data_IF_532226876154
#
_entry.id   IF_532226876154
#
_cell.length_a   1.000
_cell.length_b   1.000
_cell.length_c   1.000
_cell.angle_alpha   90.00
_cell.angle_beta   90.00
_cell.angle_gamma   90.00
#
_symmetry.space_group_name_H-M   'P 1'
#
loop_
_entity.id
_entity.type
_entity.pdbx_description
1 polymer ?
#
# COMPACT_ATOMS: atom_id res chain seq x y z
N UNK A 1 9.82 -23.59 -21.17
CA UNK A 1 9.46 -25.11 -20.63
C UNK A 1 9.12 -25.26 -18.99
N UNK A 2 8.17 -25.45 -18.72
CA UNK A 2 7.12 -25.16 -17.40
C UNK A 2 8.03 -25.42 -16.24
N UNK A 3 9.13 -26.47 -16.07
CA UNK A 3 9.39 -26.98 -14.88
C UNK A 3 10.40 -25.35 -14.60
N UNK A 4 10.54 -24.56 -15.58
CA UNK A 4 11.59 -23.21 -15.48
C UNK A 4 10.89 -22.57 -14.14
N UNK A 5 9.47 -21.89 -14.28
CA UNK A 5 8.59 -21.82 -13.90
C UNK A 5 8.94 -21.75 -12.12
N UNK A 6 8.98 -22.97 -12.11
CA UNK A 6 8.84 -23.55 -10.72
C UNK A 6 10.27 -23.47 -9.86
N UNK A 7 11.32 -23.80 -10.61
CA UNK A 7 12.23 -23.04 -9.59
C UNK A 7 13.46 -22.33 -9.96
N UNK A 8 12.46 -20.82 -10.46
CA UNK A 8 13.22 -19.82 -10.40
C UNK A 8 13.20 -19.65 -9.22
N UNK A 9 14.52 -19.17 -8.67
CA UNK A 9 15.46 -18.62 -7.66
C UNK A 9 14.57 -16.90 -7.28
N UNK A 10 13.82 -17.07 -6.03
CA UNK A 10 13.70 -15.60 -5.78
C UNK A 10 14.44 -14.44 -5.10
N UNK A 11 15.75 -15.34 -4.98
CA UNK A 11 16.77 -13.83 -4.82
C UNK A 11 17.65 -13.71 -6.39
N UNK A 12 16.99 -14.61 -7.50
CA UNK A 12 17.66 -14.06 -9.05
C UNK A 12 16.53 -13.33 -9.32
N UNK A 13 16.63 -11.81 -9.22
CA UNK A 13 16.49 -10.59 -9.63
C UNK A 13 16.17 -10.52 -10.81
N UNK A 14 16.59 -10.95 -11.78
CA UNK A 14 16.42 -10.76 -13.26
C UNK A 14 15.84 -12.01 -13.74
N UNK A 15 15.72 -13.50 -13.15
CA UNK A 15 14.85 -14.06 -13.58
C UNK A 15 13.29 -14.09 -13.06
N UNK A 16 13.05 -13.45 -11.98
CA UNK A 16 11.93 -13.04 -11.22
C UNK A 16 11.63 -11.88 -12.57
N UNK A 17 12.22 -10.92 -12.89
CA UNK A 17 11.57 -9.67 -13.48
C UNK A 17 11.52 -10.19 -14.64
N UNK A 18 12.04 -11.04 -15.29
CA UNK A 18 11.92 -11.72 -16.57
C UNK A 18 10.86 -12.60 -16.63
N UNK A 19 10.34 -13.40 -15.99
CA UNK A 19 8.75 -14.61 -15.73
C UNK A 19 7.60 -13.10 -15.14
N UNK A 20 8.11 -12.30 -14.50
CA UNK A 20 6.51 -11.49 -14.42
C UNK A 20 6.65 -10.74 -15.95
N UNK A 21 7.83 -10.37 -15.90
CA UNK A 21 7.39 -9.59 -18.00
C UNK A 21 6.69 -10.68 -18.65
N UNK A 22 6.77 -11.65 -18.73
CA UNK A 22 6.30 -12.96 -19.78
C UNK A 22 4.69 -13.28 -18.91
N UNK A 23 4.21 -13.58 -17.82
CA UNK A 23 3.30 -12.78 -17.51
C UNK A 23 3.11 -14.68 -16.44
N UNK A 24 3.50 -14.50 -15.73
CA UNK A 24 3.81 -16.04 -15.12
C UNK A 24 2.72 -15.91 -13.98
N UNK A 25 1.78 -16.01 -13.42
CA UNK A 25 1.25 -16.14 -12.15
C UNK A 25 1.78 -16.96 -10.92
N UNK A 26 2.84 -17.94 -11.34
CA UNK A 26 3.06 -18.65 -10.20
C UNK A 26 4.08 -17.96 -9.72
N UNK A 27 4.85 -16.80 -10.24
CA UNK A 27 6.64 -16.27 -9.97
C UNK A 27 5.35 -14.99 -8.82
N UNK A 28 4.22 -14.52 -9.36
CA UNK A 28 3.94 -13.42 -8.65
C UNK A 28 3.23 -14.15 -7.34
N UNK A 29 2.83 -14.76 -7.56
CA UNK A 29 2.43 -16.05 -6.30
C UNK A 29 3.29 -16.14 -5.00
N UNK A 30 4.82 -16.90 -5.68
CA UNK A 30 6.03 -16.84 -4.98
C UNK A 30 6.43 -15.71 -4.43
N UNK A 31 6.60 -14.70 -4.79
CA UNK A 31 6.83 -13.41 -4.26
C UNK A 31 6.01 -13.12 -3.37
N UNK A 32 5.03 -13.05 -3.69
CA UNK A 32 3.87 -12.68 -2.68
C UNK A 32 3.90 -13.48 -1.53
N UNK A 33 4.22 -14.81 -1.04
CA UNK A 33 4.61 -15.96 -0.07
C UNK A 33 5.91 -15.40 0.48
N UNK A 34 7.11 -14.97 -0.28
CA UNK A 34 7.84 -14.69 0.44
C UNK A 34 8.27 -13.15 0.87
N UNK A 35 7.39 -12.16 0.07
CA UNK A 35 7.61 -11.17 0.87
C UNK A 35 6.49 -10.29 1.78
N UNK A 36 5.19 -11.17 2.03
CA UNK A 36 4.21 -10.75 2.57
C UNK A 36 4.18 -10.34 3.67
N UNK A 37 4.99 -11.22 4.78
CA UNK A 37 5.28 -10.79 5.79
C UNK A 37 6.20 -9.93 6.51
N UNK A 38 7.30 -9.97 5.61
CA UNK A 38 8.25 -8.76 5.52
C UNK A 38 7.87 -7.87 5.20
N UNK A 39 6.94 -7.19 4.46
CA UNK A 39 6.73 -6.02 3.73
C UNK A 39 5.07 -5.82 4.47
N UNK A 40 4.78 -6.71 5.36
CA UNK A 40 3.91 -6.06 6.35
C UNK A 40 4.57 -5.82 7.59
N UNK A 41 5.79 -6.37 7.96
CA UNK A 41 5.94 -5.98 9.34
C UNK A 41 6.63 -4.39 9.18
N UNK A 42 7.06 -4.45 8.01
CA UNK A 42 7.95 -3.01 7.55
C UNK A 42 6.73 -2.11 7.60
N UNK A 43 5.51 -1.98 7.07
CA UNK A 43 4.81 -1.32 6.67
C UNK A 43 4.40 -0.67 8.04
N UNK A 44 4.19 -1.94 9.18
CA UNK A 44 3.28 -1.50 10.48
C UNK A 44 4.58 -0.01 11.20
N UNK A 45 5.84 -0.05 10.91
CA UNK A 45 6.56 1.07 11.29
C UNK A 45 5.78 2.40 10.89
N UNK A 46 4.94 2.59 9.97
CA UNK A 46 4.06 3.67 9.64
C UNK A 46 2.90 3.69 10.18
N UNK A 47 2.54 2.13 9.89
CA UNK A 47 0.67 2.38 10.36
C UNK A 47 0.52 0.98 10.98
N UNK A 48 0.54 1.49 12.22
CA UNK A 48 0.03 0.36 13.39
C UNK A 48 -1.11 -0.87 13.06
N UNK A 49 -1.98 -0.31 12.25
CA UNK A 49 -3.26 -0.96 12.01
C UNK A 49 -2.84 -1.58 11.30
N UNK A 50 -3.15 -3.10 11.64
CA UNK A 50 -3.06 -4.87 10.79
C UNK A 50 -3.57 -5.16 9.41
N UNK A 51 -4.97 -4.46 9.56
CA UNK A 51 -5.41 -4.40 8.27
C UNK A 51 -5.22 -3.94 7.39
N UNK A 52 -4.72 -2.47 7.82
CA UNK A 52 -4.83 -1.64 6.32
C UNK A 52 -3.17 -2.12 5.87
N UNK A 53 -2.51 -2.15 6.47
CA UNK A 53 -1.05 -2.84 6.73
C UNK A 53 -0.91 -3.73 5.26
N UNK A 54 -2.15 -4.60 5.76
CA UNK A 54 -2.04 -5.97 4.64
C UNK A 54 -2.97 -5.60 3.33
N UNK A 55 -3.78 -4.49 3.53
CA UNK A 55 -4.32 -4.16 2.61
C UNK A 55 -3.49 -3.16 1.63
N UNK A 56 -2.45 -2.34 2.36
CA UNK A 56 -1.24 -1.91 1.50
C UNK A 56 -0.43 -2.99 0.51
N UNK A 57 -0.27 -3.95 1.33
CA UNK A 57 0.65 -4.97 0.49
C UNK A 57 0.09 -5.50 -0.29
N UNK A 58 -1.35 -6.02 -0.14
CA UNK A 58 -2.04 -6.36 -1.30
C UNK A 58 -2.68 -5.41 -2.45
N UNK A 59 -2.08 -4.45 -2.40
CA UNK A 59 -2.15 -3.02 -3.21
C UNK A 59 -1.21 -3.14 -4.17
N UNK A 60 -0.17 -3.50 -3.40
CA UNK A 60 1.79 -3.50 -3.64
C UNK A 60 1.53 -4.52 -4.92
N UNK A 61 1.12 -5.79 -4.55
CA UNK A 61 0.93 -6.74 -5.21
C UNK A 61 0.53 -6.93 -6.33
N UNK A 62 -1.07 -6.10 -6.21
CA UNK A 62 -1.67 -5.82 -7.48
C UNK A 62 -1.36 -4.91 -8.52
N UNK A 63 -0.18 -3.81 -7.67
CA UNK A 63 -0.09 -3.26 -8.70
C UNK A 63 1.53 -3.75 -9.33
N UNK A 64 2.17 -3.93 -9.08
CA UNK A 64 3.07 -5.13 -9.29
C UNK A 64 2.69 -6.11 -10.30
N UNK A 65 1.51 -6.77 -10.65
CA UNK A 65 1.12 -7.36 -11.61
C UNK A 65 0.43 -6.40 -12.25
N UNK A 66 0.11 -5.50 -12.21
CA UNK A 66 -0.65 -4.48 -13.34
C UNK A 66 0.88 -3.49 -13.98
N UNK A 67 1.59 -3.48 -13.68
CA UNK A 67 2.43 -3.09 -14.45
C UNK A 67 4.03 -4.22 -14.35
N UNK A 68 3.77 -5.29 -14.44
CA UNK A 68 4.91 -6.54 -14.95
C UNK A 68 5.73 -6.33 -15.88
N UNK A 69 5.03 -5.42 -17.40
CA UNK A 69 5.56 -5.07 -18.53
C UNK A 69 6.80 -3.99 -18.36
N UNK A 70 6.72 -3.00 -17.31
CA UNK A 70 7.19 -1.99 -17.32
C UNK A 70 8.54 -2.63 -16.57
N UNK A 71 8.36 -3.63 -15.69
CA UNK A 71 9.66 -3.90 -14.95
C UNK A 71 10.69 -3.92 -15.50
N UNK A 72 11.73 -3.19 -15.10
CA UNK A 72 13.27 -3.93 -15.52
C UNK A 72 14.18 -4.24 -14.80
N UNK A 73 14.95 -5.66 -15.68
CA UNK A 73 15.97 -6.06 -14.37
C UNK A 73 16.98 -5.36 -13.58
N UNK A 74 17.35 -3.66 -14.00
CA UNK A 74 18.13 -3.06 -13.38
C UNK A 74 17.70 -2.96 -11.99
N UNK A 75 16.43 -2.91 -12.13
CA UNK A 75 15.71 -2.29 -10.57
C UNK A 75 15.74 -3.84 -9.76
N UNK A 76 15.86 -3.09 -8.30
CA UNK A 76 15.37 -4.93 -7.52
C UNK A 76 14.48 -4.96 -7.31
N UNK A 77 13.50 -6.03 -7.32
CA UNK A 77 12.44 -5.90 -6.97
C UNK A 77 12.17 -5.87 -5.13
N UNK A 78 12.77 -5.83 -4.71
CA UNK A 78 13.09 -6.12 -3.04
C UNK A 78 13.00 -4.31 -2.62
N UNK A 79 13.76 -4.08 -3.37
CA UNK A 79 13.65 -2.51 -3.11
C UNK A 79 12.47 -2.07 -3.46
N UNK A 80 12.12 -2.05 -5.23
CA UNK A 80 10.77 -1.70 -5.22
C UNK A 80 9.18 -1.48 -4.73
N UNK A 81 9.69 -3.02 -4.29
CA UNK A 81 8.08 -3.23 -3.61
C UNK A 81 7.90 -2.74 -1.66
N UNK A 82 9.76 -2.26 -1.22
CA UNK A 82 9.63 -1.55 -0.24
C UNK A 82 9.47 0.00 0.11
N UNK A 83 10.14 0.57 -1.35
CA UNK A 83 9.66 1.63 -2.09
C UNK A 83 8.05 1.95 -2.01
N UNK A 84 7.42 1.25 -2.82
CA UNK A 84 6.08 0.72 -2.78
C UNK A 84 5.05 1.06 -1.65
N UNK A 85 5.60 0.43 -0.52
CA UNK A 85 5.13 -0.11 0.40
C UNK A 85 5.41 1.48 1.32
N UNK A 86 6.19 1.75 1.43
CA UNK A 86 6.50 2.95 1.91
C UNK A 86 5.99 4.02 1.60
N UNK A 87 5.74 4.49 0.65
CA UNK A 87 5.64 5.52 -0.36
C UNK A 87 3.96 5.54 -0.10
N UNK A 88 3.02 4.67 -0.44
CA UNK A 88 1.35 4.10 -0.40
C UNK A 88 1.21 4.19 1.97
N UNK A 89 1.82 3.62 2.48
CA UNK A 89 2.42 4.08 3.86
C UNK A 89 2.30 5.60 4.20
N UNK A 90 3.09 6.28 3.43
CA UNK A 90 3.41 7.86 3.98
C UNK A 90 1.69 8.54 3.25
N UNK A 91 1.74 8.55 2.49
CA UNK A 91 0.19 8.63 1.51
C UNK A 91 -0.97 8.80 2.05
N UNK A 92 -1.09 7.18 2.89
CA UNK A 92 -2.11 7.15 4.14
C UNK A 92 -2.26 7.90 5.03
N UNK A 93 -0.63 7.90 5.53
CA UNK A 93 -0.96 8.93 6.86
C UNK A 93 -1.02 10.64 6.46
N UNK A 94 -0.42 10.78 5.56
CA UNK A 94 -1.02 12.74 4.84
C UNK A 94 -2.20 12.64 5.00
N UNK A 95 -3.12 11.53 4.10
CA UNK A 95 -4.33 11.75 3.84
C UNK A 95 -5.21 11.98 5.29
N UNK A 96 -4.61 10.71 6.38
CA UNK A 96 -5.37 11.27 7.42
C UNK A 96 -5.36 12.39 8.78
N UNK A 97 -3.88 12.90 8.08
CA UNK A 97 -3.58 14.10 9.22
C UNK A 97 -4.68 15.04 8.50
N UNK A 98 -4.79 15.25 7.32
CA UNK A 98 -5.35 16.12 6.02
C UNK A 98 -7.21 16.06 7.08
N UNK A 99 -7.07 14.70 6.54
CA UNK A 99 -9.28 14.22 6.59
C UNK A 99 -9.28 14.88 8.31
N UNK A 100 -8.61 14.70 9.46
CA UNK A 100 -8.65 15.28 10.57
C UNK A 100 -8.74 16.51 11.18
N UNK A 101 -7.68 16.99 9.96
CA UNK A 101 -7.54 18.44 10.06
C UNK A 101 -8.95 19.34 10.06
N UNK A 102 -9.45 18.82 8.48
CA UNK A 102 -10.48 19.38 8.01
C UNK A 102 -11.80 18.98 9.28
N UNK A 103 -11.75 17.80 9.54
CA UNK A 103 -12.42 17.18 10.42
C UNK A 103 -12.82 18.05 12.09
N UNK A 104 -11.26 18.34 12.45
CA UNK A 104 -11.49 19.64 13.71
C UNK A 104 -11.94 20.76 13.50
N UNK A 105 -11.07 21.82 12.18
CA UNK A 105 -11.99 22.68 11.77
C UNK A 105 -13.75 22.75 11.61
N UNK A 106 -14.07 21.65 10.76
CA UNK A 106 -15.48 21.96 10.91
C UNK A 106 -16.10 21.61 12.32
N UNK A 107 -15.85 20.96 13.35
CA UNK A 107 -16.12 20.99 14.59
C UNK A 107 -15.90 21.51 15.35
N UNK A 108 -14.76 22.43 15.29
CA UNK A 108 -14.67 23.78 15.72
C UNK A 108 -15.57 25.03 15.57
N UNK A 109 -16.41 25.07 14.26
CA UNK A 109 -17.12 25.88 13.47
C UNK A 109 -18.40 25.15 14.18
N UNK A 110 -18.80 23.86 14.00
CA UNK A 110 -20.17 23.52 14.29
C UNK A 110 -20.43 23.84 16.26
N UNK A 111 -19.24 23.38 16.71
CA UNK A 111 -19.04 23.71 18.48
C UNK A 111 -18.83 25.30 18.63
N UNK A 112 -19.19 26.15 17.87
CA UNK A 112 -19.44 27.98 18.28
C UNK A 112 -20.48 28.29 17.59
N UNK A 113 -21.20 27.58 16.52
CA UNK A 113 -22.70 27.60 16.75
C UNK A 113 -23.17 26.61 17.46
N UNK A 114 -23.20 25.73 17.99
CA UNK A 114 -23.59 24.91 19.16
C UNK A 114 -23.94 25.69 20.79
N UNK A 115 -22.54 26.81 20.98
CA UNK A 115 -22.53 27.99 21.85
C UNK A 115 -23.47 28.85 21.77
N UNK A 116 -23.87 29.17 20.29
CA UNK A 116 -24.81 30.30 20.11
C UNK A 116 -26.41 30.04 21.27
N UNK A 117 -26.27 30.73 22.00
CA UNK A 117 -27.58 30.57 22.66
C UNK A 117 -28.51 30.74 21.85
N UNK A 118 -28.77 30.99 20.60
CA UNK A 118 -29.78 31.60 19.61
C UNK A 118 -29.85 30.14 18.61
N UNK A 119 -29.24 29.33 18.64
CA UNK A 119 -29.08 28.31 17.80
C UNK A 119 -30.20 27.90 17.61
N UNK A 120 -30.63 27.45 18.85
CA UNK A 120 -31.88 25.97 18.94
C UNK A 120 -33.48 27.01 18.62
N UNK A 121 -33.35 28.54 18.60
CA UNK A 121 -34.36 28.93 17.82
C UNK A 121 -34.32 29.03 16.74
N UNK A 122 -33.14 29.25 16.54
CA UNK A 122 -33.36 29.43 14.87
C UNK A 122 -34.08 27.97 14.04
N UNK A 123 -34.14 26.54 14.74
CA UNK A 123 -34.36 25.82 14.15
C UNK A 123 -35.52 25.71 14.18
N UNK A 124 -36.11 26.32 14.70
CA UNK A 124 -37.64 26.32 14.80
C UNK A 124 -38.06 27.16 13.63
#
# INVERSE_FOLDING_TARGET
>A
MKKTAQYIDINDNKQIVSALNEGHESVLDAVYRHYFKKLCAFCTQYIPDLEETEEIVQETMVWLWENRLTLKAELTLKSLLFTIVKNKALNRISHYEIKQKVHEEIYQKYESTFENPNFYDQDE
#
